data_IF_153873191415
#
_entry.id   IF_153873191415
#
_cell.length_a   1.000
_cell.length_b   1.000
_cell.length_c   1.000
_cell.angle_alpha   90.00
_cell.angle_beta   90.00
_cell.angle_gamma   90.00
#
_symmetry.space_group_name_H-M   'P 1'
#
loop_
_entity.id
_entity.type
_entity.pdbx_description
1 polymer ?
#
# COMPACT_ATOMS: atom_id res chain seq x y z
N UNK A 1 0.70 23.77 -54.04
CA UNK A 1 1.30 23.97 -53.07
C UNK A 1 0.82 22.84 -51.75
N UNK A 2 0.77 22.22 -51.49
CA UNK A 2 0.22 21.32 -50.68
C UNK A 2 0.57 21.40 -49.20
N UNK A 3 0.24 22.33 -48.17
CA UNK A 3 0.84 22.09 -46.91
C UNK A 3 0.46 21.09 -46.13
N UNK A 4 1.45 20.94 -46.10
CA UNK A 4 2.09 19.57 -45.37
C UNK A 4 0.94 19.65 -43.44
N UNK A 5 0.34 19.09 -42.95
CA UNK A 5 -0.32 19.12 -41.86
C UNK A 5 1.05 19.13 -41.01
N UNK A 6 1.07 20.55 -39.95
CA UNK A 6 2.04 20.55 -39.44
C UNK A 6 2.07 19.76 -37.77
N UNK A 7 2.81 18.54 -38.14
CA UNK A 7 2.52 17.50 -36.59
C UNK A 7 2.63 18.03 -35.43
N UNK A 8 2.03 18.62 -34.68
CA UNK A 8 1.57 19.44 -33.71
C UNK A 8 2.67 18.16 -32.68
N UNK A 9 3.40 19.13 -31.64
CA UNK A 9 4.30 18.54 -30.70
C UNK A 9 2.65 18.11 -30.10
N UNK A 10 3.25 16.62 -29.26
CA UNK A 10 2.22 15.82 -28.55
C UNK A 10 2.19 17.08 -27.25
N UNK A 11 0.84 16.93 -26.63
CA UNK A 11 0.54 17.48 -25.38
C UNK A 11 0.26 17.02 -24.47
N UNK A 12 0.87 17.30 -23.25
CA UNK A 12 0.11 17.02 -21.92
C UNK A 12 -1.29 16.91 -21.72
N UNK A 13 -1.96 15.35 -21.07
CA UNK A 13 -2.89 15.11 -20.88
C UNK A 13 -3.00 16.37 -19.85
N UNK A 14 -4.71 17.21 -20.21
CA UNK A 14 -5.37 18.07 -19.58
C UNK A 14 -6.54 17.77 -19.36
N UNK A 15 -7.10 18.49 -18.68
CA UNK A 15 -8.30 18.28 -17.55
C UNK A 15 -9.45 18.28 -19.04
N UNK A 16 -10.18 17.59 -19.14
CA UNK A 16 -11.37 17.29 -20.55
C UNK A 16 -11.56 16.58 -21.08
N UNK A 17 -9.37 16.13 -21.60
CA UNK A 17 -9.41 15.50 -22.79
C UNK A 17 -9.94 13.99 -22.07
N UNK A 18 -10.15 13.09 -23.67
CA UNK A 18 -10.50 12.00 -23.73
C UNK A 18 -8.74 10.79 -22.81
N UNK A 19 -7.93 11.81 -23.46
CA UNK A 19 -6.89 10.64 -23.14
C UNK A 19 -6.72 10.93 -21.36
N UNK A 20 -6.55 12.54 -21.00
CA UNK A 20 -6.61 12.33 -19.27
C UNK A 20 -7.95 11.36 -18.55
N UNK A 21 -8.88 11.32 -18.68
CA UNK A 21 -9.93 9.76 -18.41
C UNK A 21 -9.96 8.76 -18.62
N UNK A 22 -9.09 8.45 -19.82
CA UNK A 22 -8.54 7.39 -20.29
C UNK A 22 -6.81 6.59 -18.87
N UNK A 23 -6.02 7.77 -18.89
CA UNK A 23 -5.13 7.79 -17.92
C UNK A 23 -5.89 7.33 -16.34
N UNK A 24 -6.39 8.29 -15.99
CA UNK A 24 -7.30 8.05 -14.71
C UNK A 24 -7.91 6.88 -14.55
N UNK A 25 -8.93 6.23 -15.13
CA UNK A 25 -9.59 5.06 -15.66
C UNK A 25 -8.39 4.03 -15.61
N UNK A 26 -7.51 3.83 -16.21
CA UNK A 26 -6.11 2.82 -16.48
C UNK A 26 -5.44 2.38 -15.06
N UNK A 27 -5.36 4.12 -14.44
CA UNK A 27 -4.11 3.50 -13.48
C UNK A 27 -5.29 3.36 -12.18
N UNK A 28 -6.50 4.01 -12.04
CA UNK A 28 -7.31 3.87 -10.79
C UNK A 28 -7.65 1.83 -10.95
N UNK A 29 -7.74 1.13 -12.26
CA UNK A 29 -7.84 -0.25 -12.25
C UNK A 29 -6.46 -0.35 -12.26
N UNK A 30 -5.33 0.04 -12.29
CA UNK A 30 -4.16 -0.62 -11.76
C UNK A 30 -3.94 -0.55 -10.74
N UNK A 31 -4.13 -0.12 -9.91
CA UNK A 31 -3.93 0.35 -7.98
C UNK A 31 -4.85 -0.38 -7.72
N UNK A 32 -6.35 -0.36 -8.38
CA UNK A 32 -7.37 -1.49 -8.22
C UNK A 32 -6.96 -3.19 -7.97
N UNK A 33 -6.50 -3.46 -8.50
CA UNK A 33 -6.13 -5.11 -9.18
C UNK A 33 -4.85 -5.26 -8.66
N UNK A 34 -3.62 -3.78 -8.41
CA UNK A 34 -2.36 -4.32 -7.58
C UNK A 34 -2.85 -5.03 -6.16
N UNK A 35 -3.70 -3.95 -5.49
CA UNK A 35 -3.86 -3.47 -4.13
C UNK A 35 -5.12 -4.83 -3.58
N UNK A 36 -5.82 -5.17 -4.13
CA UNK A 36 -6.66 -6.74 -4.10
C UNK A 36 -5.47 -7.81 -4.28
N UNK A 37 -4.73 -7.70 -5.23
CA UNK A 37 -4.35 -9.13 -4.87
C UNK A 37 -3.38 -8.96 -4.07
N UNK A 38 -2.79 -7.91 -3.77
CA UNK A 38 -1.96 -8.28 -2.75
C UNK A 38 -2.38 -8.70 -1.51
N UNK A 39 -3.64 -8.21 -0.60
CA UNK A 39 -4.24 -8.39 0.38
C UNK A 39 -4.95 -9.57 0.39
N UNK A 40 -4.99 -10.15 -0.57
CA UNK A 40 -6.19 -11.19 -0.71
C UNK A 40 -6.50 -12.55 -0.34
N UNK A 41 -5.00 -12.23 0.62
CA UNK A 41 -5.04 -13.45 1.75
C UNK A 41 -5.20 -13.00 2.76
N UNK A 42 -5.31 -11.99 3.43
CA UNK A 42 -5.37 -11.44 4.60
C UNK A 42 -6.51 -11.90 5.54
N UNK A 43 -7.87 -11.77 4.81
CA UNK A 43 -8.93 -12.01 5.59
C UNK A 43 -9.04 -13.62 5.36
N UNK A 44 -8.25 -14.05 4.55
CA UNK A 44 -8.71 -15.94 4.71
C UNK A 44 -7.42 -16.14 5.68
N UNK A 45 -6.86 -15.94 6.60
CA UNK A 45 -5.24 -16.71 7.22
C UNK A 45 -5.96 -17.45 8.22
N UNK A 46 -6.97 -17.58 8.91
CA UNK A 46 -7.58 -18.49 9.82
C UNK A 46 -7.48 -19.47 8.88
N UNK A 47 -8.87 -19.43 7.94
CA UNK A 47 -9.02 -20.75 7.19
C UNK A 47 -7.80 -21.29 6.49
N UNK A 48 -7.24 -20.32 6.27
CA UNK A 48 -5.44 -21.10 5.08
C UNK A 48 -4.49 -21.69 6.54
N UNK A 49 -4.56 -21.23 7.59
CA UNK A 49 -3.90 -21.74 9.07
C UNK A 49 -4.57 -23.27 9.16
N UNK A 50 -6.00 -23.23 9.57
CA UNK A 50 -6.19 -24.54 9.45
C UNK A 50 -6.53 -25.52 8.09
N UNK A 51 -7.03 -24.70 6.67
CA UNK A 51 -6.94 -25.75 5.88
C UNK A 51 -5.31 -26.73 5.70
N UNK A 52 -4.39 -26.12 6.02
CA UNK A 52 -3.23 -26.30 5.80
C UNK A 52 -1.95 -26.74 7.18
N UNK A 53 -2.75 -26.72 8.24
CA UNK A 53 -2.87 -27.24 9.38
C UNK A 53 -0.93 -26.25 10.13
N UNK A 54 -0.98 -25.43 10.09
CA UNK A 54 0.11 -24.82 10.23
C UNK A 54 -0.30 -23.23 10.88
N UNK A 55 0.45 -22.54 12.00
CA UNK A 55 0.15 -21.89 12.86
C UNK A 55 -0.30 -20.31 11.90
N UNK A 56 -0.54 -19.76 12.61
CA UNK A 56 -1.05 -18.12 13.02
C UNK A 56 0.02 -17.23 12.17
N UNK A 57 1.18 -17.49 12.70
CA UNK A 57 2.63 -16.82 12.16
C UNK A 57 3.03 -17.59 11.11
N UNK A 58 2.78 -18.62 11.09
CA UNK A 58 3.32 -19.33 9.50
C UNK A 58 1.89 -19.12 8.57
N UNK A 59 0.99 -19.13 8.61
CA UNK A 59 -0.27 -18.57 7.63
C UNK A 59 -0.03 -16.95 7.36
N UNK A 60 0.71 -15.85 8.50
CA UNK A 60 0.76 -14.30 7.43
C UNK A 60 1.99 -14.52 6.57
N UNK A 61 2.69 -15.81 6.81
CA UNK A 61 4.06 -15.60 5.59
C UNK A 61 3.38 -15.65 4.17
N UNK A 62 1.66 -15.67 4.20
CA UNK A 62 1.23 -15.60 2.91
C UNK A 62 0.85 -13.59 2.56
N UNK A 63 0.90 -13.26 3.10
CA UNK A 63 0.84 -11.81 3.08
C UNK A 63 2.00 -11.37 2.99
N UNK A 64 3.30 -11.18 4.32
CA UNK A 64 4.35 -11.04 4.42
C UNK A 64 5.58 -11.54 2.97
N UNK A 65 5.34 -12.61 2.72
CA UNK A 65 6.48 -13.51 1.53
C UNK A 65 5.90 -11.59 0.16
N UNK A 66 4.82 -11.88 0.28
CA UNK A 66 4.29 -11.43 -1.06
C UNK A 66 4.95 -9.83 -0.95
N UNK A 67 4.67 -9.11 0.33
CA UNK A 67 4.78 -7.81 0.38
C UNK A 67 6.60 -7.15 0.71
N UNK A 68 7.30 -8.48 0.88
CA UNK A 68 8.58 -8.34 0.73
C UNK A 68 9.24 -8.58 -0.42
N UNK A 69 8.38 -9.61 -1.20
CA UNK A 69 9.03 -9.38 -2.77
C UNK A 69 8.55 -8.16 -3.19
N UNK A 70 7.51 -7.62 -3.42
CA UNK A 70 7.30 -6.21 -3.48
C UNK A 70 8.02 -5.26 -3.27
N UNK A 71 8.65 -5.38 -1.71
CA UNK A 71 9.83 -4.86 -1.07
C UNK A 71 11.49 -4.60 -1.95
N UNK A 72 11.46 -5.67 -2.12
CA UNK A 72 12.47 -5.91 -3.00
C UNK A 72 12.76 -5.82 -4.28
N UNK A 73 11.73 -5.59 -4.98
CA UNK A 73 11.23 -5.63 -6.47
C UNK A 73 11.49 -4.15 -6.91
N UNK A 74 10.68 -3.03 -5.65
CA UNK A 74 10.34 -1.52 -5.92
C UNK A 74 11.34 -0.83 -6.78
N UNK A 75 12.48 -1.13 -6.44
CA UNK A 75 14.02 -0.02 -6.58
C UNK A 75 14.58 -0.93 -7.78
N UNK A 76 14.65 -2.19 -8.40
CA UNK A 76 15.09 -2.48 -9.44
C UNK A 76 13.63 -2.30 -10.67
N UNK A 77 12.41 -2.47 -9.95
CA UNK A 77 11.49 -2.86 -11.28
C UNK A 77 11.10 -0.95 -11.22
N UNK A 78 11.65 -0.01 -10.33
CA UNK A 78 11.27 1.80 -11.36
C UNK A 78 12.59 1.32 -11.97
N UNK A 79 13.81 1.27 -11.56
CA UNK A 79 14.96 1.10 -13.10
C UNK A 79 14.89 1.03 -14.09
N UNK A 80 14.57 -0.63 -14.05
CA UNK A 80 13.79 -1.70 -15.44
C UNK A 80 12.98 -0.60 -16.13
N UNK A 81 11.96 0.76 -15.78
CA UNK A 81 11.18 1.33 -16.36
C UNK A 81 12.04 2.39 -16.90
N UNK A 82 12.90 2.85 -16.54
CA UNK A 82 13.69 3.83 -17.44
C UNK A 82 14.05 3.63 -18.10
N UNK A 83 14.56 2.15 -18.82
CA UNK A 83 15.19 1.74 -19.36
C UNK A 83 14.20 0.99 -20.47
N UNK A 84 13.01 0.26 -20.31
CA UNK A 84 12.29 -0.19 -20.62
C UNK A 84 11.09 0.38 -21.41
N UNK A 85 11.02 1.38 -20.41
CA UNK A 85 9.71 2.18 -20.97
C UNK A 85 8.12 2.13 -19.39
N UNK A 86 7.83 2.84 -19.19
CA UNK A 86 7.01 2.95 -18.16
C UNK A 86 5.66 1.87 -18.56
N UNK A 87 4.93 2.56 -19.57
CA UNK A 87 3.86 1.72 -19.96
C UNK A 87 4.08 0.02 -20.18
N UNK A 88 5.15 -0.30 -20.53
CA UNK A 88 5.46 -1.88 -20.72
C UNK A 88 5.49 -2.70 -19.86
N UNK A 89 6.47 -1.73 -18.51
CA UNK A 89 6.87 -2.45 -16.63
C UNK A 89 5.20 -2.60 -16.38
N UNK A 90 5.01 -1.41 -16.70
CA UNK A 90 3.10 -1.72 -16.13
C UNK A 90 2.15 -2.66 -16.36
N UNK A 91 2.29 -2.86 -17.53
CA UNK A 91 1.17 -3.82 -18.51
C UNK A 91 2.06 -5.04 -18.06
N UNK A 92 3.20 -5.36 -18.31
CA UNK A 92 3.74 -7.19 -17.73
C UNK A 92 4.02 -7.44 -16.72
N UNK A 93 4.30 -6.16 -15.66
CA UNK A 93 3.88 -6.34 -13.98
C UNK A 93 2.60 -6.80 -14.07
N UNK A 94 1.63 -6.37 -14.82
CA UNK A 94 -0.02 -6.36 -13.88
C UNK A 94 -0.71 -7.65 -14.45
N UNK A 95 -0.04 -7.90 -16.03
CA UNK A 95 -0.19 -9.47 -16.68
C UNK A 95 0.51 -10.25 -15.84
N UNK A 96 0.97 -10.23 -15.59
CA UNK A 96 1.98 -11.64 -14.82
C UNK A 96 1.42 -11.84 -13.60
N UNK A 97 1.46 -10.19 -12.58
CA UNK A 97 0.40 -10.89 -11.38
C UNK A 97 -0.46 -11.61 -11.41
N UNK A 98 -1.87 -11.04 -12.21
CA UNK A 98 -3.08 -11.28 -12.48
C UNK A 98 -2.89 -13.24 -12.81
N UNK A 99 -2.28 -13.23 -14.35
CA UNK A 99 -1.89 -14.68 -14.20
C UNK A 99 -1.39 -15.95 -13.19
N UNK A 100 -0.25 -15.46 -12.30
CA UNK A 100 -0.11 -15.96 -11.26
C UNK A 100 -0.71 -15.77 -10.08
N UNK A 101 -1.50 -15.00 -9.93
CA UNK A 101 -2.99 -14.98 -9.39
C UNK A 101 -4.03 -16.09 -9.90
N UNK A 102 -4.20 -16.41 -10.63
CA UNK A 102 -4.82 -17.46 -10.58
C UNK A 102 -4.35 -18.67 -10.48
N UNK A 103 -2.74 -18.60 -9.93
CA UNK A 103 -2.46 -20.14 -9.73
C UNK A 103 -2.53 -20.87 -8.15
N UNK A 104 -2.91 -19.50 -7.47
CA UNK A 104 -2.95 -19.82 -5.94
C UNK A 104 -4.34 -20.58 -5.60
N UNK A 105 -5.26 -20.63 -6.26
CA UNK A 105 -6.67 -21.62 -5.44
C UNK A 105 -6.31 -23.00 -6.29
N UNK A 106 -5.12 -23.42 -6.85
CA UNK A 106 -4.94 -24.66 -7.46
C UNK A 106 -3.72 -25.22 -6.55
N UNK A 107 -3.05 -24.38 -5.63
CA UNK A 107 -2.15 -24.79 -4.38
C UNK A 107 -2.74 -26.30 -3.67
N UNK A 108 -1.83 -26.77 -3.18
CA UNK A 108 -2.09 -28.18 -2.83
C UNK A 108 -1.25 -28.13 -1.42
N UNK A 109 -0.15 -27.50 -1.35
CA UNK A 109 0.72 -27.40 -0.34
C UNK A 109 0.81 -26.16 0.12
N UNK A 110 1.01 -25.95 1.51
CA UNK A 110 1.60 -24.12 1.73
C UNK A 110 2.47 -24.17 1.10
N UNK A 111 3.84 -24.69 1.09
CA UNK A 111 4.82 -24.43 0.66
C UNK A 111 4.91 -23.67 -1.27
N UNK A 112 3.87 -24.23 -1.87
CA UNK A 112 3.53 -24.30 -3.54
C UNK A 112 2.68 -22.10 -2.86
N UNK A 113 1.78 -22.77 -2.02
CA UNK A 113 0.85 -21.26 -1.99
C UNK A 113 1.85 -20.20 -1.78
N UNK A 114 2.87 -20.56 -0.87
CA UNK A 114 3.75 -19.13 -0.49
C UNK A 114 4.84 -19.11 -1.44
N UNK A 115 5.45 -19.86 -2.21
CA UNK A 115 6.21 -19.62 -3.48
C UNK A 115 5.57 -18.85 -4.80
N UNK A 116 3.75 -19.25 -4.94
CA UNK A 116 3.20 -18.61 -5.90
C UNK A 116 2.77 -17.16 -5.75
N UNK A 117 3.03 -16.96 -4.31
CA UNK A 117 2.42 -15.47 -3.57
C UNK A 117 3.70 -14.65 -3.30
N UNK A 118 5.21 -15.15 -3.29
CA UNK A 118 6.26 -14.48 -3.67
C UNK A 118 6.39 -13.81 -5.21
N UNK A 119 6.38 -15.08 -5.61
CA UNK A 119 6.75 -14.90 -7.23
C UNK A 119 5.29 -13.72 -7.95
N UNK A 120 4.04 -13.74 -7.03
CA UNK A 120 3.03 -12.89 -7.44
C UNK A 120 3.63 -11.34 -6.69
N UNK A 121 4.15 -11.31 -5.77
CA UNK A 121 4.72 -9.97 -5.09
C UNK A 121 5.99 -9.38 -6.03
N UNK A 122 6.23 -10.51 -6.23
CA UNK A 122 7.51 -9.75 -7.35
C UNK A 122 7.05 -9.33 -9.01
N UNK A 123 6.04 -9.76 -9.10
CA UNK A 123 5.29 -9.23 -10.37
C UNK A 123 4.04 -7.92 -10.09
N UNK A 124 3.72 -7.88 -8.85
CA UNK A 124 3.20 -6.35 -8.29
C UNK A 124 4.52 -5.28 -8.11
N UNK A 125 5.38 -5.48 -8.40
CA UNK A 125 6.07 -4.40 -7.93
C UNK A 125 5.92 -3.24 -8.90
N UNK A 126 5.68 -3.65 -10.13
CA UNK A 126 5.80 -2.88 -11.35
C UNK A 126 4.62 -0.77 -11.35
N UNK A 127 3.50 -1.55 -10.60
CA UNK A 127 2.79 -0.36 -10.55
C UNK A 127 3.03 0.49 -9.55
N UNK A 128 3.14 0.12 -8.13
CA UNK A 128 3.71 1.13 -7.54
C UNK A 128 4.63 1.73 -7.49
N UNK A 129 5.79 1.02 -8.66
CA UNK A 129 7.16 1.60 -8.39
C UNK A 129 7.04 2.89 -9.74
N UNK A 130 6.16 2.40 -10.96
CA UNK A 130 6.29 3.58 -11.81
C UNK A 130 4.70 4.51 -12.18
N UNK A 131 3.36 3.99 -11.65
CA UNK A 131 2.58 4.98 -11.70
C UNK A 131 2.44 6.33 -11.40
N UNK A 132 3.63 6.65 -10.78
CA UNK A 132 3.30 7.99 -9.90
C UNK A 132 4.46 8.39 -11.44
N UNK A 133 5.41 8.48 -11.58
CA UNK A 133 6.12 8.41 -12.82
C UNK A 133 5.82 8.60 -13.87
N UNK A 134 4.58 7.73 -14.63
CA UNK A 134 4.01 7.68 -16.22
C UNK A 134 3.33 9.25 -15.81
N UNK A 135 2.38 9.28 -14.50
CA UNK A 135 1.57 10.57 -14.51
C UNK A 135 2.29 11.84 -14.21
N UNK A 136 3.77 11.72 -13.77
CA UNK A 136 4.43 12.86 -13.66
C UNK A 136 5.21 13.83 -15.29
N UNK A 137 5.05 12.28 -16.19
CA UNK A 137 5.56 12.28 -17.56
C UNK A 137 4.31 12.98 -18.60
N UNK A 138 3.28 12.11 -18.62
CA UNK A 138 2.16 12.26 -19.23
C UNK A 138 0.86 13.40 -18.66
N UNK A 139 0.93 13.55 -17.72
CA UNK A 139 -0.31 14.89 -17.20
C UNK A 139 0.66 15.78 -17.44
N UNK A 140 -0.19 17.17 -17.63
CA UNK A 140 -0.23 18.65 -17.32
C UNK A 140 -0.04 18.80 -15.65
N UNK A 141 1.03 19.27 -15.53
CA UNK A 141 1.69 19.77 -14.18
C UNK A 141 0.26 20.09 -13.19
N UNK A 142 -0.62 21.49 -13.31
CA UNK A 142 -2.33 21.80 -12.71
C UNK A 142 -3.03 20.47 -12.30
N UNK A 143 -2.71 19.18 -13.27
CA UNK A 143 -3.85 18.17 -13.05
C UNK A 143 -3.60 17.14 -12.27
N UNK A 144 -1.78 17.05 -12.39
CA UNK A 144 -0.87 15.70 -11.78
C UNK A 144 -1.95 15.24 -9.97
N UNK A 145 -2.04 16.33 -9.60
CA UNK A 145 -2.57 15.83 -8.27
C UNK A 145 -3.52 15.35 -8.21
N UNK A 146 -4.34 15.86 -9.17
CA UNK A 146 -5.75 15.06 -8.80
C UNK A 146 -5.59 13.54 -9.87
N UNK A 147 -4.57 13.91 -10.79
CA UNK A 147 -4.60 12.40 -11.67
C UNK A 147 -3.76 11.34 -10.42
N UNK A 148 -2.88 11.95 -9.26
CA UNK A 148 -2.32 10.49 -8.50
C UNK A 148 -3.32 10.52 -7.75
N UNK A 149 -4.39 11.88 -7.37
CA UNK A 149 -5.24 11.41 -5.90
C UNK A 149 -6.27 9.74 -6.68
N UNK A 150 -6.61 9.73 -8.14
CA UNK A 150 -7.36 8.95 -7.89
C UNK A 150 -6.53 7.42 -8.47
N UNK A 151 -5.71 8.08 -8.79
CA UNK A 151 -4.53 6.37 -8.85
C UNK A 151 -4.50 5.73 -7.22
N UNK A 152 -4.63 6.81 -6.28
CA UNK A 152 -4.17 6.17 -4.51
C UNK A 152 -5.36 5.80 -4.30
N UNK A 153 -7.07 6.56 -4.62
CA UNK A 153 -8.21 5.94 -4.64
C UNK A 153 -7.72 4.75 -5.24
N UNK A 154 -7.82 3.87 -6.49
CA UNK A 154 -7.92 3.10 -6.54
C UNK A 154 -6.97 2.26 -5.95
N UNK A 155 -6.17 2.96 -5.23
CA UNK A 155 -5.08 1.46 -4.72
C UNK A 155 -5.86 1.05 -3.31
N UNK A 156 -6.43 1.90 -2.41
CA UNK A 156 -7.66 2.44 -1.30
C UNK A 156 -8.72 1.01 -1.56
N UNK A 157 -9.40 1.55 -2.81
CA UNK A 157 -10.76 0.70 -2.92
C UNK A 157 -9.94 -0.80 -3.39
N UNK A 158 -8.83 -1.03 -4.44
CA UNK A 158 -8.62 -2.45 -4.13
C UNK A 158 -7.74 -3.05 -2.68
N UNK A 159 -7.44 -2.47 -1.88
CA UNK A 159 -7.24 -2.98 -0.55
C UNK A 159 -8.50 -3.45 0.40
N UNK A 160 -9.36 -2.67 0.17
CA UNK A 160 -11.05 -2.46 0.80
C UNK A 160 -11.68 -4.10 -0.24
N UNK A 161 -11.21 -3.98 -1.68
CA UNK A 161 -12.18 -5.52 -1.83
C UNK A 161 -11.14 -6.37 -2.27
N UNK A 162 -9.64 -6.77 -1.69
CA UNK A 162 -8.90 -7.42 -1.39
C UNK A 162 -9.33 -8.40 -0.50
N UNK A 163 -10.23 -8.05 0.41
CA UNK A 163 -10.38 -8.55 1.87
C UNK A 163 -12.05 -8.89 1.74
N UNK A 164 -12.94 -7.94 1.20
CA UNK A 164 -14.27 -7.98 1.10
C UNK A 164 -14.69 -9.52 0.23
N UNK A 165 -14.26 -9.19 -1.10
CA UNK A 165 -14.39 -10.32 -1.58
C UNK A 165 -14.30 -11.59 -1.30
N UNK A 166 -13.20 -12.18 -0.79
CA UNK A 166 -12.54 -13.45 -0.72
C UNK A 166 -13.92 -13.48 0.90
N UNK A 167 -13.83 -12.73 1.61
CA UNK A 167 -14.51 -13.15 2.89
C UNK A 167 -16.01 -13.23 2.82
N UNK A 168 -16.61 -12.30 1.92
CA UNK A 168 -18.06 -12.83 1.29
C UNK A 168 -18.47 -14.43 0.89
N UNK A 169 -17.07 -14.94 -0.43
CA UNK A 169 -17.06 -15.61 -1.08
C UNK A 169 -16.66 -17.11 -0.17
N UNK A 170 -16.00 -17.02 1.23
CA UNK A 170 -15.19 -18.00 1.76
C UNK A 170 -16.19 -18.58 2.50
N UNK A 171 -17.23 -17.86 3.48
CA UNK A 171 -18.28 -18.77 3.67
C UNK A 171 -18.91 -19.36 3.24
N UNK A 172 -19.65 -19.47 1.91
CA UNK A 172 -20.24 -19.95 0.88
C UNK A 172 -19.48 -21.33 0.18
N UNK A 173 -18.35 -21.02 -0.14
CA UNK A 173 -17.69 -21.59 -0.92
C UNK A 173 -16.39 -22.10 -1.00
N UNK A 174 -15.99 -21.45 0.51
CA UNK A 174 -14.16 -21.93 0.64
C UNK A 174 -13.35 -20.79 0.11
N UNK A 175 -11.97 -20.88 0.63
CA UNK A 175 -10.82 -20.43 0.77
C UNK A 175 -10.53 -20.20 -0.76
N UNK A 176 -10.46 -21.76 -1.92
CA UNK A 176 -10.09 -21.84 -2.97
C UNK A 176 -11.27 -20.65 -3.63
N UNK A 177 -12.10 -21.37 -3.60
CA UNK A 177 -13.58 -20.39 -4.71
C UNK A 177 -13.27 -18.85 -4.45
N UNK A 178 -13.08 -18.31 -3.31
CA UNK A 178 -12.62 -17.04 -2.67
C UNK A 178 -11.69 -16.25 -3.60
N UNK A 179 -10.58 -17.11 -3.48
CA UNK A 179 -9.38 -16.78 -4.19
C UNK A 179 -9.39 -16.86 -5.80
N UNK A 180 -9.94 -17.60 -6.15
CA UNK A 180 -10.53 -17.94 -7.40
C UNK A 180 -11.25 -16.55 -8.19
N UNK A 181 -12.25 -16.13 -7.53
CA UNK A 181 -12.87 -15.00 -7.99
C UNK A 181 -12.64 -13.54 -7.55
N UNK A 182 -11.55 -13.84 -6.48
CA UNK A 182 -10.64 -12.50 -6.39
C UNK A 182 -9.35 -12.18 -7.84
N UNK A 183 -9.16 -13.38 -7.95
CA UNK A 183 -8.17 -14.02 -9.39
C UNK A 183 -8.66 -12.92 -10.66
N UNK A 184 -10.06 -14.02 -10.91
CA UNK A 184 -10.62 -13.21 -12.06
C UNK A 184 -11.38 -11.87 -11.99
N UNK A 185 -11.40 -11.44 -11.01
CA UNK A 185 -11.91 -9.78 -11.17
C UNK A 185 -10.47 -8.86 -11.37
N UNK A 186 -9.67 -9.92 -10.49
CA UNK A 186 -8.08 -8.54 -10.82
C UNK A 186 -7.54 -9.09 -12.10
N UNK A 187 -7.60 -10.14 -13.18
CA UNK A 187 -7.42 -10.51 -14.52
C UNK A 187 -8.33 -8.96 -15.33
N UNK A 188 -9.65 -8.98 -14.65
CA UNK A 188 -10.73 -8.32 -15.66
C UNK A 188 -10.02 -6.43 -15.25
N UNK A 189 -9.67 -6.13 -14.07
CA UNK A 189 -9.10 -5.06 -13.86
C UNK A 189 -8.06 -4.69 -14.57
N UNK A 190 -7.07 -6.08 -14.94
CA UNK A 190 -5.92 -5.59 -15.29
C UNK A 190 -5.90 -5.83 -17.03
N UNK A 191 -7.22 -6.28 -17.24
CA UNK A 191 -7.34 -6.21 -19.16
C UNK A 191 -7.87 -5.15 -19.53
N UNK A 192 -8.97 -4.50 -18.61
CA UNK A 192 -9.59 -2.98 -17.91
C UNK A 192 -8.17 -1.76 -18.46
N UNK A 193 -7.30 -2.11 -17.36
CA UNK A 193 -5.87 -0.96 -17.15
C UNK A 193 -5.10 -1.58 -18.64
N UNK A 194 -5.04 -2.72 -19.65
CA UNK A 194 -3.98 -3.09 -20.20
C UNK A 194 -5.07 -1.95 -21.94
N UNK A 195 -6.21 -2.39 -21.80
CA UNK A 195 -6.92 -1.87 -22.87
C UNK A 195 -7.09 -0.32 -23.20
N UNK A 196 -7.10 0.75 -21.62
CA UNK A 196 -6.98 2.22 -21.71
C UNK A 196 -6.16 2.58 -21.78
N UNK A 197 -4.85 2.22 -20.93
CA UNK A 197 -3.60 2.90 -20.74
C UNK A 197 -3.15 3.56 -21.68
N UNK A 198 -3.11 4.59 -21.82
CA UNK A 198 -2.28 5.37 -23.26
C UNK A 198 -0.54 4.83 -23.43
N UNK A 199 -0.25 5.02 -24.57
CA UNK A 199 1.08 4.66 -24.44
C UNK A 199 1.99 5.98 -23.76
N UNK A 200 3.04 5.89 -23.65
CA UNK A 200 3.78 6.58 -22.53
C UNK A 200 4.47 7.53 -23.79
N UNK A 201 4.21 9.03 -24.11
CA UNK A 201 4.62 9.67 -25.46
C UNK A 201 6.02 10.66 -24.72
N UNK A 202 5.86 11.17 -23.58
CA UNK A 202 7.23 11.89 -22.88
C UNK A 202 8.25 11.36 -22.34
N UNK A 203 7.99 9.56 -22.21
CA UNK A 203 9.23 9.00 -21.61
C UNK A 203 10.70 9.37 -21.88
N UNK A 204 11.76 9.32 -21.54
CA UNK A 204 12.75 9.18 -22.34
C UNK A 204 13.81 8.77 -21.78
N UNK A 205 14.45 7.48 -22.30
CA UNK A 205 15.58 6.55 -21.47
C UNK A 205 16.46 7.23 -20.69
N UNK A 206 16.80 6.68 -19.59
CA UNK A 206 17.69 7.37 -18.52
C UNK A 206 18.54 6.43 -18.05
N UNK A 207 20.17 6.75 -17.80
CA UNK A 207 20.85 5.87 -16.96
C UNK A 207 20.87 6.13 -15.62
N UNK A 208 20.52 5.14 -14.82
CA UNK A 208 19.84 4.77 -13.44
C UNK A 208 21.23 5.13 -12.54
N UNK A 209 21.26 6.44 -11.97
CA UNK A 209 22.40 6.14 -11.38
C UNK A 209 21.58 5.87 -9.49
N UNK A 210 22.67 5.23 -8.82
CA UNK A 210 22.07 4.47 -7.68
C UNK A 210 22.87 5.46 -6.37
N UNK A 211 23.76 6.25 -7.09
CA UNK A 211 24.23 7.36 -5.90
C UNK A 211 23.11 7.98 -5.08
N UNK A 212 21.98 8.58 -5.74
CA UNK A 212 21.30 9.34 -3.95
C UNK A 212 20.77 8.67 -3.33
N UNK A 213 20.56 7.50 -4.00
CA UNK A 213 20.40 5.93 -2.62
C UNK A 213 21.03 6.12 -1.33
N UNK A 214 22.38 6.16 -1.53
CA UNK A 214 23.17 6.10 -0.29
C UNK A 214 22.91 7.72 0.05
N UNK A 215 23.06 8.60 -0.79
CA UNK A 215 22.89 10.13 0.26
C UNK A 215 21.83 10.35 0.96
N UNK A 216 20.47 9.62 0.17
CA UNK A 216 19.02 9.35 1.29
C UNK A 216 19.66 8.58 2.83
N UNK A 217 19.87 7.58 1.97
CA UNK A 217 19.88 6.68 3.80
C UNK A 217 21.05 7.22 4.70
N UNK A 218 22.20 8.34 4.27
CA UNK A 218 22.88 9.06 4.89
C UNK A 218 21.98 10.43 5.70
N UNK A 219 20.94 10.85 5.43
CA UNK A 219 20.04 11.93 5.50
C UNK A 219 19.36 11.34 7.10
N UNK A 220 19.35 11.54 8.45
CA UNK A 220 19.20 11.67 9.65
C UNK A 220 17.46 11.49 9.48
N UNK A 221 16.95 12.57 8.66
CA UNK A 221 15.95 12.77 8.63
C UNK A 221 14.64 12.07 8.32
N UNK A 222 15.28 11.45 6.35
CA UNK A 222 14.85 10.71 5.35
C UNK A 222 14.61 9.30 7.09
N UNK A 223 16.34 8.96 7.41
CA UNK A 223 16.04 7.64 7.57
C UNK A 223 14.94 7.15 8.90
N UNK A 224 14.54 8.72 9.75
CA UNK A 224 13.65 8.39 10.96
C UNK A 224 12.25 8.60 9.83
N UNK A 225 12.05 9.03 9.14
CA UNK A 225 10.54 8.63 8.21
C UNK A 225 10.50 7.75 7.81
N UNK A 226 11.72 7.31 6.81
CA UNK A 226 11.57 5.40 6.63
C UNK A 226 11.51 4.52 7.87
N UNK A 227 12.18 5.01 9.23
CA UNK A 227 11.60 3.82 9.83
C UNK A 227 10.53 4.27 10.47
N UNK A 228 9.45 5.47 10.66
CA UNK A 228 8.19 5.49 10.76
C UNK A 228 7.49 4.82 9.59
N UNK A 229 7.63 4.48 8.43
CA UNK A 229 7.08 4.02 7.57
C UNK A 229 7.14 2.53 7.66
N UNK A 230 8.26 1.83 7.88
CA UNK A 230 8.51 0.37 8.05
C UNK A 230 7.95 0.16 9.40
N UNK A 231 8.05 0.83 10.82
CA UNK A 231 7.34 0.53 11.88
C UNK A 231 5.88 0.82 11.95
N UNK A 232 5.38 2.08 11.54
CA UNK A 232 3.94 1.93 11.53
C UNK A 232 2.99 0.70 10.43
N UNK A 233 3.56 0.89 8.93
CA UNK A 233 3.14 -0.51 8.61
C UNK A 233 3.22 -1.85 9.06
N UNK A 234 4.52 -2.01 9.71
CA UNK A 234 4.39 -3.58 10.44
C UNK A 234 3.50 -3.67 11.79
N UNK A 235 2.77 -2.74 12.25
CA UNK A 235 1.65 -2.21 13.54
C UNK A 235 0.72 -2.68 12.73
N UNK A 236 0.57 -1.81 11.46
CA UNK A 236 -0.97 -1.87 11.03
C UNK A 236 -1.17 -3.56 10.53
N UNK A 237 -0.27 -3.70 9.42
CA UNK A 237 -0.41 -5.14 8.86
C UNK A 237 -0.61 -5.87 9.76
N UNK A 238 -0.02 -5.90 10.85
CA UNK A 238 -0.08 -6.99 12.02
C UNK A 238 -1.37 -7.18 12.66
N UNK A 239 -2.36 -5.73 12.98
CA UNK A 239 -3.33 -5.83 13.34
C UNK A 239 -4.55 -6.03 12.49
N UNK A 240 -4.47 -5.78 11.53
CA UNK A 240 -5.28 -6.35 10.26
C UNK A 240 -5.09 -7.88 9.87
N UNK A 241 -3.73 -8.66 10.15
CA UNK A 241 -4.10 -9.74 10.20
C UNK A 241 -4.73 -10.92 11.24
N UNK A 242 -3.79 -10.27 12.40
CA UNK A 242 -5.11 -11.14 13.37
C UNK A 242 -6.36 -10.52 14.58
N UNK A 243 -6.81 -9.21 13.92
CA UNK A 243 -8.22 -8.86 14.03
C UNK A 243 -9.06 -9.96 13.35
N UNK A 244 -8.61 -10.72 12.75
CA UNK A 244 -9.77 -11.61 11.91
C UNK A 244 -9.82 -12.83 13.03
N UNK A 245 -8.82 -13.68 13.27
CA UNK A 245 -8.15 -14.41 14.10
C UNK A 245 -9.40 -14.47 15.06
N UNK A 246 -8.94 -13.43 15.88
CA UNK A 246 -9.79 -12.48 17.25
C UNK A 246 -11.19 -12.65 17.31
N UNK A 247 -12.08 -12.14 15.84
CA UNK A 247 -12.95 -11.91 15.39
C UNK A 247 -14.38 -13.18 15.08
N UNK A 248 -13.20 -14.25 14.73
CA UNK A 248 -13.99 -15.72 14.55
C UNK A 248 -13.98 -16.39 15.49
N UNK A 249 -13.33 -16.09 16.35
CA UNK A 249 -12.49 -17.07 18.29
C UNK A 249 -13.36 -16.59 18.75
N UNK A 250 -13.93 -16.87 20.32
CA UNK A 250 -14.63 -16.70 21.58
C UNK A 250 -13.97 -15.37 21.44
N UNK A 251 -14.73 -14.16 22.41
CA UNK A 251 -16.16 -14.53 22.48
C UNK A 251 -17.19 -14.06 21.06
N UNK A 252 -16.52 -13.62 20.15
CA UNK A 252 -17.13 -12.82 19.43
C UNK A 252 -17.76 -13.73 18.04
N UNK A 253 -17.29 -14.61 17.72
CA UNK A 253 -17.78 -15.73 17.17
C UNK A 253 -18.41 -14.79 15.83
N UNK A 254 -17.84 -13.92 14.73
CA UNK A 254 -18.05 -13.70 14.20
C UNK A 254 -17.94 -14.32 12.45
N UNK A 255 -19.01 -14.40 11.75
CA UNK A 255 -18.24 -14.75 10.31
C UNK A 255 -17.79 -14.21 9.37
N UNK A 256 -16.72 -14.81 8.68
CA UNK A 256 -15.85 -14.18 7.80
C UNK A 256 -16.69 -12.79 6.66
N UNK A 257 -17.91 -12.98 6.54
CA UNK A 257 -18.36 -11.92 5.44
C UNK A 257 -18.24 -10.61 6.47
N UNK A 258 -18.57 -10.69 7.79
CA UNK A 258 -19.08 -9.69 8.92
C UNK A 258 -17.47 -8.85 8.71
N UNK A 259 -16.31 -10.25 9.22
CA UNK A 259 -15.29 -9.58 9.57
C UNK A 259 -14.39 -9.05 8.59
N UNK A 260 -14.89 -9.62 7.48
CA UNK A 260 -14.23 -8.78 6.28
C UNK A 260 -14.16 -7.52 5.88
N UNK A 261 -15.99 -7.19 6.37
CA UNK A 261 -16.57 -5.71 6.45
C UNK A 261 -15.60 -4.91 6.75
N UNK A 262 -14.93 -5.05 7.67
CA UNK A 262 -14.08 -4.06 8.73
C UNK A 262 -13.09 -3.44 7.88
N UNK A 263 -12.52 -4.22 6.53
CA UNK A 263 -11.70 -2.85 5.77
C UNK A 263 -12.24 -1.95 4.90
N UNK A 264 -14.01 -1.81 5.20
CA UNK A 264 -14.49 -0.39 5.06
C UNK A 264 -13.88 1.01 5.74
N UNK A 265 -13.29 0.26 7.05
CA UNK A 265 -12.66 1.48 7.66
C UNK A 265 -11.74 2.39 6.76
N UNK A 266 -11.10 1.00 5.46
CA UNK A 266 -9.48 1.91 5.16
C UNK A 266 -10.23 2.93 4.56
N UNK A 267 -11.70 3.35 3.96
CA UNK A 267 -12.16 4.43 3.15
C UNK A 267 -12.24 5.37 4.25
N UNK A 268 -12.59 5.51 5.64
CA UNK A 268 -12.09 6.49 6.20
C UNK A 268 -11.02 7.02 6.48
N UNK A 269 -10.13 6.27 6.50
CA UNK A 269 -8.67 6.48 6.87
C UNK A 269 -8.26 6.98 5.29
N UNK A 270 -8.67 6.75 4.47
CA UNK A 270 -7.89 7.25 3.16
C UNK A 270 -8.87 8.72 2.94
N UNK A 271 -10.10 8.87 3.39
CA UNK A 271 -10.29 10.46 3.58
C UNK A 271 -9.64 10.95 4.36
N UNK A 272 -9.25 10.65 5.69
CA UNK A 272 -8.47 11.08 7.02
C UNK A 272 -6.71 11.54 6.48
N UNK A 273 -6.09 11.04 5.03
CA UNK A 273 -4.94 11.51 4.73
C UNK A 273 -4.82 12.60 4.60
N UNK A 274 -6.20 12.56 3.72
CA UNK A 274 -5.86 14.30 2.83
C UNK A 274 -6.24 15.89 4.12
N UNK A 275 -7.15 15.34 4.75
CA UNK A 275 -7.27 16.18 6.01
C UNK A 275 -5.96 16.00 6.86
N UNK A 276 -5.27 15.18 7.20
CA UNK A 276 -3.95 15.58 7.99
C UNK A 276 -2.69 15.64 7.05
N UNK A 277 -2.84 16.09 5.47
CA UNK A 277 -2.09 16.88 4.65
C UNK A 277 -2.23 17.82 5.17
N UNK A 278 -3.14 18.38 4.86
CA UNK A 278 -3.33 20.34 5.11
C UNK A 278 -2.89 20.54 6.01
N UNK A 279 -3.41 19.68 7.00
CA UNK A 279 -3.29 19.72 8.65
C UNK A 279 -2.10 20.17 9.04
N UNK A 280 -0.98 18.99 8.14
CA UNK A 280 0.06 19.53 8.28
C UNK A 280 1.12 20.51 7.58
N UNK A 281 0.59 21.07 6.47
CA UNK A 281 0.74 22.28 6.01
C UNK A 281 0.47 23.80 7.08
N UNK A 282 -0.52 23.51 7.91
CA UNK A 282 -0.72 24.23 8.16
C UNK A 282 -0.34 24.66 10.04
N UNK A 283 -0.01 23.48 10.68
CA UNK A 283 -0.28 23.15 11.96
C UNK A 283 1.44 22.58 12.36
N UNK A 284 1.96 22.57 11.24
CA UNK A 284 3.85 21.84 11.16
C UNK A 284 3.30 20.13 10.62
N UNK A 285 4.32 19.88 10.22
CA UNK A 285 4.43 18.28 9.92
C UNK A 285 4.43 17.47 11.08
N UNK A 286 5.69 17.65 12.10
CA UNK A 286 6.22 17.11 13.08
C UNK A 286 4.43 17.08 14.30
N UNK A 287 4.08 17.84 14.48
CA UNK A 287 3.07 17.88 15.15
C UNK A 287 2.01 17.06 14.73
N UNK A 288 1.10 17.04 14.04
CA UNK A 288 0.83 16.47 12.81
C UNK A 288 0.88 15.30 13.19
N UNK A 289 2.13 14.46 12.35
CA UNK A 289 2.87 13.44 12.42
C UNK A 289 2.69 12.48 13.88
N UNK A 290 3.28 13.55 14.96
CA UNK A 290 3.17 12.83 16.59
C UNK A 290 1.78 12.26 16.89
N UNK A 291 0.99 13.38 16.63
CA UNK A 291 -0.55 13.16 17.02
C UNK A 291 -1.29 12.06 16.59
N UNK A 292 -1.19 12.33 14.85
CA UNK A 292 -1.63 10.48 14.22
C UNK A 292 -1.35 9.34 14.64
N UNK A 293 0.51 9.16 14.92
CA UNK A 293 0.88 8.35 15.68
C UNK A 293 -0.02 7.73 17.22
N UNK A 294 -0.18 8.69 18.06
CA UNK A 294 -0.39 9.01 19.44
C UNK A 294 -2.11 8.30 19.33
N UNK A 295 -2.48 8.98 17.74
CA UNK A 295 -3.94 8.20 17.85
C UNK A 295 -4.33 6.77 17.47
N UNK A 296 -3.12 6.66 16.49
CA UNK A 296 -3.01 5.22 16.30
C UNK A 296 -3.10 4.28 17.52
N UNK A 297 -2.19 4.54 18.53
CA UNK A 297 -1.55 3.91 19.76
C UNK A 297 -3.01 3.92 20.99
N UNK A 298 -3.79 5.33 20.52
CA UNK A 298 -4.93 4.94 21.37
C UNK A 298 -6.46 4.50 20.80
N UNK A 299 -6.31 4.48 19.83
CA UNK A 299 -7.35 3.70 18.73
C UNK A 299 -7.11 1.92 18.94
N UNK A 300 -5.35 1.55 19.20
CA UNK A 300 -4.96 0.36 19.04
C UNK A 300 -5.61 -0.28 20.63
N UNK A 301 -5.48 0.83 21.83
CA UNK A 301 -5.57 0.46 23.42
C UNK A 301 -7.14 -0.04 23.64
N UNK A 302 -7.95 1.15 23.06
CA UNK A 302 -9.35 0.69 22.75
C UNK A 302 -9.77 -0.43 22.32
N UNK A 303 -9.07 -1.25 21.56
CA UNK A 303 -9.60 -2.43 20.81
C UNK A 303 -9.13 -3.71 21.64
N UNK A 304 -8.32 -2.97 23.01
CA UNK A 304 -7.86 -4.97 23.58
C UNK A 304 -8.93 -5.30 24.01
N UNK A 305 -9.92 -4.12 25.18
CA UNK A 305 -11.11 -4.94 25.85
C UNK A 305 -11.66 -5.77 24.96
N UNK A 306 -12.55 -6.73 25.28
CA UNK A 306 -13.00 -8.09 24.62
C UNK A 306 -14.94 -7.10 24.22
N UNK A 307 -14.68 -6.05 23.86
CA UNK A 307 -16.15 -5.49 23.63
C UNK A 307 -16.69 -5.36 22.49
N UNK A 308 -17.08 -5.77 21.43
CA UNK A 308 -17.54 -5.87 19.65
C UNK A 308 -17.45 -4.27 19.47
N UNK A 309 -18.44 -3.01 19.89
CA UNK A 309 -18.68 -1.98 20.09
C UNK A 309 -16.92 -1.09 20.18
N UNK A 310 -16.26 -1.35 20.97
CA UNK A 310 -14.82 -0.47 21.88
C UNK A 310 -13.81 -1.00 20.42
N UNK A 311 -14.26 -2.16 20.29
CA UNK A 311 -13.10 -2.81 19.25
C UNK A 311 -13.36 -2.30 17.70
N UNK A 312 -14.88 -2.03 17.21
CA UNK A 312 -14.86 -1.36 15.88
C UNK A 312 -14.28 -0.22 15.78
N UNK A 313 -15.07 0.74 17.32
CA UNK A 313 -14.46 2.12 17.13
C UNK A 313 -12.69 2.38 17.49
N UNK A 314 -12.13 1.51 17.88
CA UNK A 314 -10.36 1.29 18.30
C UNK A 314 -10.11 1.37 16.81
N UNK A 315 -10.16 0.28 15.62
CA UNK A 315 -9.69 0.00 14.85
C UNK A 315 -10.15 1.04 13.57
N UNK A 316 -11.25 2.12 14.11
CA UNK A 316 -11.44 3.18 13.22
C UNK A 316 -10.52 3.95 13.64
N UNK A 317 -10.19 4.36 14.57
CA UNK A 317 -9.53 5.43 15.19
C UNK A 317 -7.72 5.01 14.77
N UNK A 318 -7.61 4.00 15.18
CA UNK A 318 -6.56 3.22 14.86
C UNK A 318 -6.24 3.54 13.70
N UNK A 319 -6.73 2.80 12.65
CA UNK A 319 -6.77 3.19 10.92
C UNK A 319 -6.73 4.61 10.20
N UNK A 320 -7.31 5.21 11.22
CA UNK A 320 -7.79 7.04 10.73
C UNK A 320 -5.95 7.38 11.16
N UNK A 321 -5.15 7.14 12.19
CA UNK A 321 -4.11 7.69 13.13
C UNK A 321 -3.11 7.22 11.82
N UNK A 322 -2.89 5.51 11.59
CA UNK A 322 -1.98 4.92 10.69
C UNK A 322 -2.16 5.71 8.76
N UNK A 323 -3.20 5.93 8.74
CA UNK A 323 -3.30 6.45 7.09
C UNK A 323 -3.07 8.41 7.36
N UNK A 324 -3.14 8.91 8.51
CA UNK A 324 -2.78 10.03 8.89
C UNK A 324 -1.28 10.44 8.93
N UNK A 325 -0.52 9.23 9.73
CA UNK A 325 0.69 8.64 9.83
C UNK A 325 1.65 8.97 7.94
N UNK A 326 1.34 7.59 7.75
CA UNK A 326 1.53 7.54 6.36
C UNK A 326 1.58 8.65 5.37
N UNK A 327 0.59 9.60 5.46
CA UNK A 327 0.13 10.62 4.71
C UNK A 327 1.29 11.69 4.72
N UNK A 328 1.64 12.37 6.14
CA UNK A 328 2.77 12.86 6.29
C UNK A 328 3.71 12.63 6.42
N UNK A 329 3.86 11.56 6.66
CA UNK A 329 5.73 10.95 6.73
C UNK A 329 5.87 10.47 4.86
N UNK A 330 5.03 10.35 3.85
CA UNK A 330 5.27 10.36 2.76
C UNK A 330 5.39 11.55 1.86
N UNK A 331 4.72 12.57 2.52
CA UNK A 331 4.35 13.91 1.63
C UNK A 331 5.92 14.70 2.45
N UNK A 332 6.32 14.24 3.87
CA UNK A 332 7.36 14.99 3.70
C UNK A 332 8.97 14.29 3.39
N UNK A 333 8.77 13.04 3.21
CA UNK A 333 10.24 12.43 2.22
C UNK A 333 9.90 13.48 1.42
N UNK A 334 9.60 13.14 0.07
CA UNK A 334 9.28 14.19 -1.00
C UNK A 334 9.68 15.76 -0.64
N UNK A 335 9.55 15.97 0.14
CA UNK A 335 9.80 17.92 0.28
C UNK A 335 11.37 17.91 1.18
N UNK A 336 11.77 16.79 2.03
CA UNK A 336 13.03 16.90 2.22
C UNK A 336 14.13 16.55 1.42
N UNK A 337 13.57 15.51 0.14
CA UNK A 337 14.52 15.40 -0.79
C UNK A 337 14.72 16.44 -2.22
N UNK A 338 16.00 17.06 -2.10
CA UNK A 338 16.24 18.28 -2.51
C UNK A 338 16.42 17.65 -4.04
N UNK A 339 17.15 16.62 -4.09
CA UNK A 339 17.03 16.13 -5.49
C UNK A 339 16.96 14.58 -5.43
N UNK A 340 16.98 13.82 -6.29
CA UNK A 340 16.78 12.65 -6.82
C UNK A 340 14.98 12.29 -6.01
N UNK A 341 14.19 12.77 -5.92
CA UNK A 341 12.85 12.58 -5.27
C UNK A 341 11.97 11.00 -5.30
N UNK A 342 12.25 10.79 -6.78
CA UNK A 342 11.91 9.33 -6.85
C UNK A 342 12.12 8.23 -5.79
N UNK A 343 13.60 8.48 -6.05
CA UNK A 343 14.43 7.33 -5.54
C UNK A 343 14.48 7.68 -3.70
N UNK A 344 14.26 9.08 -3.24
CA UNK A 344 13.68 8.64 -1.64
C UNK A 344 12.70 8.39 -1.72
N UNK A 345 11.15 8.37 -2.13
CA UNK A 345 9.76 7.61 -2.19
C UNK A 345 10.17 6.23 -2.33
N UNK A 346 10.89 5.86 -3.71
CA UNK A 346 11.55 4.70 -3.77
C UNK A 346 11.82 3.62 -2.12
N UNK A 347 12.46 4.43 -1.90
CA UNK A 347 12.90 4.14 0.08
C UNK A 347 12.07 3.94 1.13
N UNK A 348 11.38 5.53 0.87
CA UNK A 348 10.42 5.35 1.65
C UNK A 348 9.02 3.95 1.30
N UNK A 349 9.03 3.54 0.35
CA UNK A 349 7.97 2.02 -0.63
C UNK A 349 9.22 1.09 -0.21
N UNK A 350 10.18 0.79 -0.06
CA UNK A 350 10.32 0.01 0.12
C UNK A 350 10.87 -0.27 1.85
N UNK A 351 11.38 0.60 2.55
CA UNK A 351 10.85 0.36 3.74
C UNK A 351 9.17 0.39 4.63
N UNK A 352 8.23 0.70 3.79
CA UNK A 352 6.74 0.30 4.21
C UNK A 352 6.59 -1.43 3.55
N UNK A 353 6.74 -1.68 2.96
CA UNK A 353 6.58 -2.73 2.01
C UNK A 353 7.33 -3.80 2.99
N UNK A 354 8.88 -3.52 3.59
CA UNK A 354 9.89 -4.17 4.14
C UNK A 354 9.32 -4.26 6.18
N UNK A 355 8.55 -3.47 6.28
CA UNK A 355 7.76 -3.23 7.23
C UNK A 355 6.46 -4.13 7.40
N UNK A 356 5.84 -4.23 6.50
CA UNK A 356 4.50 -5.21 6.22
C UNK A 356 4.98 -6.76 6.53
N UNK A 357 6.16 -6.86 5.71
CA UNK A 357 6.88 -8.28 5.72
C UNK A 357 7.15 -8.61 6.63
N UNK A 358 8.39 -8.17 7.47
CA UNK A 358 8.55 -8.59 8.65
C UNK A 358 7.70 -8.22 10.12
N UNK A 359 7.20 -7.28 9.97
CA UNK A 359 6.05 -6.77 10.82
C UNK A 359 4.92 -7.89 10.98
N UNK A 360 4.35 -8.55 10.39
CA UNK A 360 3.14 -9.79 9.74
C UNK A 360 3.70 -10.80 10.52
N UNK A 361 4.79 -11.07 9.79
CA UNK A 361 5.56 -12.44 10.34
C UNK A 361 5.83 -12.33 11.90
N UNK A 362 5.91 -11.36 12.64
CA UNK A 362 6.71 -11.52 14.11
C UNK A 362 5.50 -10.80 14.70
N UNK A 363 4.59 -9.88 14.07
CA UNK A 363 3.24 -10.22 15.04
C UNK A 363 2.17 -11.27 14.55
N UNK A 364 2.68 -12.04 14.12
CA UNK A 364 2.45 -13.67 13.92
C UNK A 364 2.71 -14.48 15.67
N UNK A 365 4.04 -14.35 15.91
CA UNK A 365 4.92 -15.22 17.21
C UNK A 365 4.02 -14.41 18.19
N UNK A 366 3.91 -12.99 18.15
CA UNK A 366 3.58 -12.17 19.77
C UNK A 366 1.71 -13.01 19.85
N UNK A 367 1.19 -13.01 18.54
CA UNK A 367 0.00 -13.38 18.36
C UNK A 367 -0.20 -14.72 19.43
N UNK A 368 0.51 -15.50 18.74
CA UNK A 368 0.95 -16.82 19.01
C UNK A 368 1.04 -17.29 20.70
N UNK A 369 2.12 -16.16 21.04
CA UNK A 369 2.36 -15.75 22.23
C UNK A 369 1.54 -15.76 23.36
N UNK A 370 0.72 -14.67 23.32
CA UNK A 370 -0.14 -13.84 24.23
C UNK A 370 -1.35 -13.41 23.52
N UNK A 371 -2.16 -14.39 22.52
CA UNK A 371 -2.64 -13.81 21.87
C UNK A 371 -3.72 -12.30 21.56
N UNK A 372 -4.27 -11.91 21.69
CA UNK A 372 -4.71 -10.21 20.94
C UNK A 372 -3.46 -9.33 21.70
N UNK A 373 -3.89 -9.62 22.94
CA UNK A 373 -2.90 -8.63 24.06
C UNK A 373 -1.16 -8.65 24.27
N UNK A 374 -0.86 -9.88 23.17
CA UNK A 374 0.89 -10.12 22.60
C UNK A 374 0.63 -9.18 21.52
N UNK A 375 -0.33 -9.36 20.70
CA UNK A 375 -0.22 -8.44 19.61
C UNK A 375 -0.35 -6.86 19.64
N UNK A 376 -1.02 -6.46 20.75
CA UNK A 376 -1.06 -5.54 20.99
C UNK A 376 -0.24 -5.12 21.84
N UNK A 377 0.63 -5.77 22.53
CA UNK A 377 1.91 -5.04 23.25
C UNK A 377 2.95 -4.74 21.93
N UNK A 378 3.08 -5.53 21.27
CA UNK A 378 3.83 -5.92 20.13
C UNK A 378 3.76 -4.57 19.19
N UNK A 379 2.29 -4.38 18.97
CA UNK A 379 2.26 -3.16 18.01
C UNK A 379 2.17 -1.51 18.66
N UNK A 380 2.22 -1.54 19.91
CA UNK A 380 2.28 -0.39 20.90
C UNK A 380 3.93 -0.12 20.85
N UNK A 381 4.84 -1.01 20.94
CA UNK A 381 6.26 -0.72 21.16
C UNK A 381 6.56 -0.65 19.60
N UNK A 382 5.85 -0.46 18.77
CA UNK A 382 6.24 -0.47 17.18
C UNK A 382 6.01 0.98 16.55
N UNK A 383 4.88 1.39 17.83
CA UNK A 383 4.19 2.70 17.62
C UNK A 383 4.98 3.90 18.13
N UNK A 384 5.30 2.96 19.50
CA UNK A 384 6.32 4.11 20.56
C UNK A 384 7.84 4.36 19.70
N UNK A 385 8.22 3.40 18.87
CA UNK A 385 9.48 3.18 17.94
C UNK A 385 9.25 4.73 16.53
N UNK A 386 7.79 4.57 16.69
CA UNK A 386 7.77 5.35 15.29
C UNK A 386 7.42 6.99 16.31
N UNK A 387 7.17 6.63 16.91
CA UNK A 387 6.58 8.39 17.90
C UNK A 387 7.82 8.77 18.38
N UNK A 388 9.15 7.65 18.75
CA UNK A 388 10.40 8.40 18.76
C UNK A 388 11.34 9.20 17.83
N UNK A 389 10.84 8.10 16.76
CA UNK A 389 11.41 8.94 15.26
C UNK A 389 11.05 10.33 15.13
N UNK A 390 9.34 10.53 15.24
CA UNK A 390 9.09 11.42 14.59
C UNK A 390 9.09 12.79 15.63
N UNK A 391 9.50 12.54 17.19
CA UNK A 391 9.76 13.39 18.02
C UNK A 391 10.90 14.19 17.95
N UNK A 392 11.86 12.97 17.56
CA UNK A 392 12.85 13.26 17.33
C UNK A 392 13.62 14.09 15.74
N UNK A 393 12.91 14.42 14.62
CA UNK A 393 12.57 15.12 13.83
C UNK A 393 12.60 16.62 14.17
N UNK A 394 13.88 17.72 13.52
CA UNK A 394 13.52 19.13 13.66
C UNK A 394 12.92 19.60 12.65
N UNK A 395 11.96 20.41 13.48
CA UNK A 395 10.78 20.96 12.96
C UNK A 395 11.71 22.26 11.87
N UNK A 396 11.36 22.39 10.42
CA UNK A 396 12.11 23.35 10.07
C UNK A 396 11.06 24.64 10.18
N UNK A 397 11.91 25.27 10.74
CA UNK A 397 11.63 26.44 10.79
C UNK A 397 11.32 27.15 9.46
N UNK A 398 9.72 27.84 9.05
CA UNK A 398 9.55 28.23 8.04
C UNK A 398 10.00 29.45 7.74
N UNK A 399 11.33 29.76 7.18
CA UNK A 399 11.90 30.92 6.98
C UNK A 399 10.80 31.74 5.60
N UNK A 400 9.71 32.17 6.62
CA UNK A 400 8.77 33.05 5.31
C UNK A 400 9.88 34.09 4.62
N UNK A 401 9.97 33.67 2.88
CA UNK A 401 10.45 34.48 1.52
C UNK A 401 8.91 35.60 2.16
N UNK A 402 9.09 36.69 2.95
CA UNK A 402 8.51 37.69 2.87
C UNK A 402 9.10 38.26 1.39
N UNK A 403 8.36 37.88 0.57
CA UNK A 403 8.59 38.86 -0.85
C UNK A 403 8.13 40.46 -1.09
N UNK A 404 9.05 41.23 -0.50
CA UNK A 404 8.68 42.83 -1.16
C UNK A 404 8.22 42.40 -2.54
#
# INVERSE_FOLDING_TARGET
MTIAPSLEAPERHRLGSPGLRRVNLALFAAGLTTFMSLYCTQALLPQLSEGFGVSPARSSLLVSLATGAVALAVIPVSSLSERYGRTRVMIVSSVASALVGLLIPLCTSFTALAAVRTVQGLALAGVPAVAMAYLADEVHGEHLGSAMGRYVAGTGIGGVLGRIVPGLVTDVAGWRWALAATGFLALAFTVAFWLLLPPSRFFRPARVDYRPLLTHLRDPGLRRLYLVALTAMAGFVTVYNFLTYRLLDAPFHLPYAVVSMIAVMNVAGSAASARAGILADRSGRRKVLVGSIALAAAGLCLTLPAVLPLVGFGLLVFTVGFFGTHAVASGWVGRRASTARAQASGLYLFAYYLGSSIGGTAGGVAYERGHWTGTGLYVLVLLGVALLAAAGMKSARWVGHRSF
#
